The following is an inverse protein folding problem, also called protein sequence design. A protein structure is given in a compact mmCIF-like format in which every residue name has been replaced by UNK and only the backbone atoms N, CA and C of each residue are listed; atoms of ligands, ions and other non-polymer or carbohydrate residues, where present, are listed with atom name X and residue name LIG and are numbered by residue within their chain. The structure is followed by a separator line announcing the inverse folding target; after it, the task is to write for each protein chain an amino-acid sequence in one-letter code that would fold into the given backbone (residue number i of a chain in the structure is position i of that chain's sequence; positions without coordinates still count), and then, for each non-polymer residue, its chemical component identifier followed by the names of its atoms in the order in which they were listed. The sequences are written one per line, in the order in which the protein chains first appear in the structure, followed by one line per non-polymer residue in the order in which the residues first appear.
data_IF_844518767551
#
_entry.id   IF_844518767551
#
_cell.length_a   1.000
_cell.length_b   1.000
_cell.length_c   1.000
_cell.angle_alpha   90.00
_cell.angle_beta   90.00
_cell.angle_gamma   90.00
#
_symmetry.space_group_name_H-M   'P 1'
#
loop_
_entity.id
_entity.type
_entity.pdbx_description
1 polymer ?
#
# COMPACT_ATOMS: atom_id res chain seq x y z
N UNK A 1 -23.49 26.98 -11.07
CA UNK A 1 -21.80 27.29 -11.41
C UNK A 1 -21.53 25.75 -11.93
N UNK A 2 -21.19 25.13 -13.10
CA UNK A 2 -20.63 24.16 -13.31
C UNK A 2 -18.69 24.93 -13.04
N UNK A 3 -18.44 24.72 -12.53
CA UNK A 3 -16.58 24.64 -12.54
C UNK A 3 -16.32 23.71 -13.71
N UNK A 4 -16.12 24.27 -14.93
CA UNK A 4 -15.91 23.07 -15.64
C UNK A 4 -14.29 22.57 -16.04
N UNK A 5 -14.08 21.78 -14.88
CA UNK A 5 -12.72 21.28 -15.29
C UNK A 5 -12.98 19.74 -15.71
N UNK A 6 -12.08 19.46 -16.74
CA UNK A 6 -12.37 18.10 -17.25
C UNK A 6 -11.55 16.99 -16.13
N UNK A 7 -11.86 15.86 -16.03
CA UNK A 7 -11.03 14.30 -15.63
C UNK A 7 -10.06 15.12 -15.89
N UNK A 8 -9.59 14.74 -17.54
CA UNK A 8 -8.15 14.43 -18.02
C UNK A 8 -7.36 15.65 -16.94
N UNK A 9 -7.72 16.89 -16.58
CA UNK A 9 -6.61 17.56 -16.04
C UNK A 9 -6.49 17.20 -14.29
N UNK A 10 -6.84 16.18 -13.78
CA UNK A 10 -6.74 16.01 -11.83
C UNK A 10 -5.90 14.53 -12.23
N UNK A 11 -5.21 14.62 -10.99
CA UNK A 11 -4.88 13.41 -10.08
C UNK A 11 -4.76 12.92 -9.18
N UNK A 12 -4.88 11.83 -9.00
CA UNK A 12 -5.49 11.36 -7.97
C UNK A 12 -4.25 11.03 -7.03
N UNK A 13 -4.18 10.41 -5.83
CA UNK A 13 -3.29 10.29 -5.38
C UNK A 13 -3.89 9.52 -3.97
N UNK A 14 -3.74 8.26 -4.15
CA UNK A 14 -4.34 7.45 -2.89
C UNK A 14 -3.20 6.63 -2.53
N UNK A 15 -3.35 6.55 -0.92
CA UNK A 15 -2.71 5.67 0.06
C UNK A 15 -3.49 4.55 0.94
N UNK A 16 -2.90 3.16 0.38
CA UNK A 16 -3.60 2.09 1.47
C UNK A 16 -4.84 2.06 0.79
N UNK A 17 -6.11 1.70 1.45
CA UNK A 17 -7.07 1.60 0.80
C UNK A 17 -7.43 3.22 -0.42
N UNK A 18 -6.75 3.85 -0.15
CA UNK A 18 -7.16 5.13 -0.80
C UNK A 18 -6.99 5.02 -2.11
N UNK A 19 -5.64 3.83 -2.51
CA UNK A 19 -5.35 3.77 -3.81
C UNK A 19 -6.83 2.97 -4.43
N UNK A 20 -7.24 2.11 -3.88
CA UNK A 20 -8.40 1.45 -4.54
C UNK A 20 -9.58 2.85 -4.80
N UNK A 21 -9.74 3.50 -3.52
CA UNK A 21 -10.69 4.32 -3.65
C UNK A 21 -10.73 5.60 -5.02
N UNK A 22 -9.13 5.18 -5.10
CA UNK A 22 -8.77 6.32 -6.15
C UNK A 22 -9.49 5.45 -7.66
N UNK A 23 -9.00 4.22 -7.74
CA UNK A 23 -9.61 3.73 -8.59
C UNK A 23 -11.03 3.75 -9.19
N UNK A 24 -11.70 3.46 -8.12
CA UNK A 24 -13.26 3.43 -8.33
C UNK A 24 -13.45 4.48 -8.72
N UNK A 25 -12.99 5.82 -7.71
CA UNK A 25 -13.09 6.92 -8.60
C UNK A 25 -13.07 7.36 -10.23
N UNK A 26 -11.72 6.51 -10.68
CA UNK A 26 -11.19 6.82 -11.77
C UNK A 26 -12.39 5.80 -13.01
N UNK A 27 -12.35 5.04 -12.54
CA UNK A 27 -13.50 4.26 -12.95
C UNK A 27 -14.78 4.85 -13.43
N UNK A 28 -15.14 5.74 -12.67
CA UNK A 28 -16.53 6.42 -12.15
C UNK A 28 -16.56 7.95 -13.35
N UNK A 29 -15.29 8.19 -13.55
CA UNK A 29 -15.20 9.61 -13.56
C UNK A 29 -14.94 9.85 -15.33
N UNK A 30 -14.56 8.39 -15.52
CA UNK A 30 -13.82 8.12 -17.48
C UNK A 30 -13.09 9.05 -17.90
N UNK A 31 -11.44 8.37 -18.19
CA UNK A 31 -10.56 9.34 -18.63
C UNK A 31 -9.61 10.38 -17.61
N UNK A 32 -9.98 9.54 -16.30
CA UNK A 32 -9.13 10.59 -15.27
C UNK A 32 -7.63 11.18 -15.74
N UNK A 33 -6.75 11.88 -15.57
CA UNK A 33 -5.72 12.30 -16.05
C UNK A 33 -4.77 11.21 -15.65
N UNK A 34 -4.69 10.70 -13.95
CA UNK A 34 -3.62 10.17 -13.49
C UNK A 34 -3.97 9.62 -12.36
N UNK A 35 -3.65 8.46 -11.47
CA UNK A 35 -3.58 8.01 -10.10
C UNK A 35 -2.18 7.50 -9.80
N UNK A 36 -2.10 7.86 -8.66
CA UNK A 36 -0.77 7.49 -8.13
C UNK A 36 -1.08 6.70 -6.95
N UNK A 37 -0.76 5.35 -6.95
CA UNK A 37 -1.12 4.16 -6.00
C UNK A 37 0.42 4.09 -4.89
N UNK A 38 -0.02 4.86 -3.80
CA UNK A 38 0.47 4.79 -2.84
C UNK A 38 0.69 3.46 -1.24
N UNK A 39 1.56 2.50 -1.81
CA UNK A 39 1.46 1.35 -1.10
C UNK A 39 -0.33 0.68 -1.36
N UNK A 40 -0.38 -0.11 -2.55
CA UNK A 40 -2.12 -0.18 -2.28
C UNK A 40 -2.59 -1.24 -1.11
N UNK A 41 -3.81 -1.06 -0.79
CA UNK A 41 -4.02 -2.43 0.39
C UNK A 41 -4.03 -3.52 0.01
N UNK A 42 -3.40 -4.48 0.30
CA UNK A 42 -3.03 -6.15 0.02
C UNK A 42 -4.61 -7.16 0.69
N UNK A 43 -4.67 -6.49 2.05
CA UNK A 43 -6.14 -7.20 2.81
C UNK A 43 -7.14 -6.82 1.57
N UNK A 44 -8.35 -7.86 1.38
CA UNK A 44 -9.16 -8.18 0.57
C UNK A 44 -9.16 -7.42 -0.65
N UNK A 45 -8.13 -7.37 -1.19
CA UNK A 45 -7.47 -6.57 -2.67
C UNK A 45 -6.80 -7.47 -3.74
N UNK A 46 -6.02 -8.25 -3.10
CA UNK A 46 -5.61 -9.55 -3.19
C UNK A 46 -5.57 -10.44 -3.99
N UNK A 47 -5.36 -11.00 -5.20
CA UNK A 47 -6.47 -12.41 -6.19
C UNK A 47 -7.42 -12.48 -6.25
N UNK A 48 -8.04 -11.01 -6.53
CA UNK A 48 -9.12 -10.68 -6.69
C UNK A 48 -8.93 -10.06 -8.12
N UNK A 49 -10.34 -10.03 -9.00
CA UNK A 49 -10.51 -9.44 -10.25
C UNK A 49 -10.13 -7.84 -10.35
N UNK A 50 -9.38 -7.59 -11.73
CA UNK A 50 -9.18 -6.04 -11.60
C UNK A 50 -10.41 -5.07 -11.38
N UNK A 51 -11.09 -5.16 -11.55
CA UNK A 51 -13.15 -4.33 -11.28
C UNK A 51 -12.44 -4.30 -9.51
N UNK A 52 -12.18 -4.96 -8.93
CA UNK A 52 -12.51 -4.63 -7.58
C UNK A 52 -10.96 -3.69 -7.11
N UNK A 53 -10.36 -3.80 -7.26
CA UNK A 53 -8.85 -3.25 -6.98
C UNK A 53 -8.59 -2.17 -7.69
N UNK A 54 -7.38 -1.11 -7.65
CA UNK A 54 -7.04 -0.37 -8.75
C UNK A 54 -6.00 -0.85 -10.03
N UNK A 55 -6.65 -0.39 -10.89
CA UNK A 55 -5.62 -1.23 -12.08
C UNK A 55 -5.33 -0.53 -12.88
N UNK A 56 -4.63 -0.77 -14.42
CA UNK A 56 -4.22 0.08 -15.41
C UNK A 56 -5.49 1.15 -15.86
N UNK A 57 -6.92 0.42 -15.67
CA UNK A 57 -7.39 1.21 -16.99
C UNK A 57 -8.79 2.28 -15.78
N UNK A 58 -8.40 2.48 -15.29
CA UNK A 58 -8.61 3.50 -13.91
C UNK A 58 -8.29 5.01 -14.54
N UNK A 59 -7.23 5.11 -14.89
CA UNK A 59 -6.97 6.99 -15.65
C UNK A 59 -6.32 6.56 -17.04
N UNK A 60 -5.28 7.76 -17.37
CA UNK A 60 -5.08 7.52 -18.81
C UNK A 60 -3.65 7.12 -18.27
N UNK A 61 -3.08 7.10 -16.86
CA UNK A 61 -1.79 6.79 -16.57
C UNK A 61 -2.11 6.60 -14.91
N UNK A 62 -1.54 5.08 -14.74
CA UNK A 62 -1.60 5.16 -13.29
C UNK A 62 -0.33 4.46 -13.02
N UNK A 63 0.75 4.98 -11.49
CA UNK A 63 1.68 5.00 -11.05
C UNK A 63 1.46 4.38 -10.05
N UNK A 64 2.39 3.34 -9.35
CA UNK A 64 2.10 2.59 -8.29
C UNK A 64 3.60 2.43 -7.97
N UNK A 65 3.42 2.80 -6.49
CA UNK A 65 5.07 2.73 -5.34
C UNK A 65 4.65 1.36 -4.34
N UNK A 66 5.12 0.29 -4.42
CA UNK A 66 5.16 -0.38 -3.46
C UNK A 66 6.19 -0.78 -2.69
N UNK A 67 5.86 -0.26 -0.83
CA UNK A 67 6.93 -0.10 -0.10
C UNK A 67 6.92 -1.03 0.98
N UNK A 68 5.37 -1.62 1.06
CA UNK A 68 5.43 -2.90 2.06
C UNK A 68 4.50 -4.20 1.73
N UNK A 69 4.93 -4.52 0.10
CA UNK A 69 4.27 -5.24 -0.21
C UNK A 69 4.25 -6.98 0.45
N UNK A 70 3.11 -7.66 0.80
CA UNK A 70 3.23 -8.67 1.47
C UNK A 70 2.55 -9.78 0.99
N UNK A 71 2.46 -11.21 0.49
CA UNK A 71 1.87 -12.41 0.32
C UNK A 71 0.52 -12.58 1.64
N UNK A 72 0.90 -12.16 3.14
CA UNK A 72 0.19 -11.96 3.65
C UNK A 72 0.22 -11.09 4.91
N UNK A 73 -1.53 -10.46 5.45
CA UNK A 73 -1.70 -9.44 6.71
C UNK A 73 -0.10 -9.37 7.35
N UNK A 74 0.45 -10.62 7.90
CA UNK A 74 0.94 -10.72 8.59
C UNK A 74 2.94 -10.44 8.55
N UNK A 75 2.73 -10.02 7.38
CA UNK A 75 4.29 -9.75 6.82
C UNK A 75 3.90 -8.73 6.26
N UNK A 76 2.72 -7.87 6.40
CA UNK A 76 3.11 -6.56 5.20
C UNK A 76 1.41 -6.26 5.26
N UNK A 77 1.23 -4.96 4.38
CA UNK A 77 0.15 -4.66 4.12
C UNK A 77 -0.38 -4.39 2.87
N UNK A 78 0.40 -4.15 2.45
CA UNK A 78 1.06 -3.30 1.10
C UNK A 78 0.64 -4.61 0.19
N UNK A 79 -0.23 -4.86 -1.32
CA UNK A 79 -0.57 -5.77 -2.22
C UNK A 79 0.72 -6.03 -2.80
N UNK A 80 1.45 -7.26 -3.41
CA UNK A 80 2.45 -7.74 -4.21
C UNK A 80 2.40 -7.37 -5.55
N UNK A 81 0.90 -7.32 -6.00
CA UNK A 81 0.44 -7.69 -7.37
C UNK A 81 0.51 -6.23 -8.39
N UNK A 82 1.24 -6.61 -9.45
CA UNK A 82 1.11 -4.96 -10.02
C UNK A 82 0.11 -4.62 -10.12
N UNK A 83 -0.30 -3.35 -10.30
CA UNK A 83 -1.87 -2.35 -10.36
C UNK A 83 -1.51 -1.15 -11.17
N UNK A 84 -0.85 -0.88 -11.96
CA UNK A 84 -0.64 0.56 -12.63
C UNK A 84 0.01 -0.28 -13.72
N UNK A 85 -0.11 1.28 -15.02
CA UNK A 85 0.97 1.22 -16.00
C UNK A 85 2.61 0.89 -15.74
N UNK A 86 2.78 1.54 -14.25
CA UNK A 86 4.28 1.59 -13.98
C UNK A 86 3.92 1.48 -12.37
N UNK A 87 5.29 0.00 -11.65
CA UNK A 87 5.10 -0.25 -10.72
C UNK A 87 6.49 -0.25 -9.86
N UNK A 88 6.51 0.60 -8.81
CA UNK A 88 8.13 0.71 -8.37
C UNK A 88 7.77 -0.29 -6.79
N UNK A 89 9.22 -0.40 -7.39
CA UNK A 89 9.80 -1.51 -5.65
C UNK A 89 10.35 -0.91 -5.02
N UNK A 90 10.97 0.25 -4.25
CA UNK A 90 12.27 0.80 -3.33
C UNK A 90 12.68 -0.13 -2.32
N UNK A 91 13.86 -0.68 -2.64
CA UNK A 91 14.29 -1.72 -1.84
C UNK A 91 13.72 -2.93 -2.03
N UNK A 92 13.30 -3.00 -3.45
CA UNK A 92 12.64 -4.64 -3.68
C UNK A 92 11.16 -4.78 -2.38
N UNK A 93 10.38 -3.75 -2.02
CA UNK A 93 9.27 -3.56 -1.38
C UNK A 93 9.88 -3.74 0.14
N UNK A 94 10.70 -3.65 0.57
CA UNK A 94 10.95 -2.94 2.09
C UNK A 94 12.31 -1.61 2.10
N UNK A 95 12.32 -0.76 2.21
CA UNK A 95 12.80 0.71 2.01
C UNK A 95 13.61 0.28 3.68
N UNK A 96 14.74 0.74 3.08
CA UNK A 96 15.78 0.94 4.23
C UNK A 96 15.18 1.71 5.68
N UNK A 97 15.34 1.48 6.60
CA UNK A 97 15.37 1.91 7.77
C UNK A 97 14.09 1.21 8.11
N UNK A 98 13.10 0.73 7.36
CA UNK A 98 11.94 -0.40 8.48
C UNK A 98 12.45 -1.46 8.75
N UNK A 99 12.21 -1.83 9.69
CA UNK A 99 12.08 -3.03 10.09
C UNK A 99 10.76 -3.32 10.21
N UNK A 100 10.83 -4.65 9.29
CA UNK A 100 9.26 -5.48 9.16
C UNK A 100 9.06 -6.05 10.36
N UNK A 101 8.55 -5.57 11.05
CA UNK A 101 8.06 -6.13 12.33
C UNK A 101 6.59 -5.58 13.03
N UNK A 102 5.46 -6.02 12.02
CA UNK A 102 4.67 -5.79 11.66
C UNK A 102 3.91 -7.08 12.30
N UNK A 103 4.12 -8.07 12.57
CA UNK A 103 3.56 -9.35 13.39
C UNK A 103 3.68 -8.87 14.47
N UNK A 104 4.39 -8.20 15.05
CA UNK A 104 4.49 -7.66 16.81
C UNK A 104 3.46 -7.11 17.07
N UNK A 105 3.10 -5.88 15.97
CA UNK A 105 2.14 -4.87 16.51
C UNK A 105 0.47 -5.20 16.51
N UNK A 106 0.24 -6.39 15.56
CA UNK A 106 -1.21 -7.00 15.74
C UNK A 106 -0.79 -7.71 17.10
N UNK A 107 0.16 -8.85 17.05
CA UNK A 107 0.27 -9.36 18.00
C UNK A 107 0.17 -9.18 19.54
N UNK A 108 0.49 -7.50 19.99
CA UNK A 108 0.00 -7.00 21.11
C UNK A 108 -1.10 -6.76 21.44
N UNK A 109 -2.02 -6.61 20.22
CA UNK A 109 -3.52 -6.01 20.40
C UNK A 109 -4.35 -7.63 20.92
N UNK A 110 -3.33 -8.83 20.58
CA UNK A 110 -4.01 -10.52 21.24
C UNK A 110 -3.56 -10.27 22.85
N UNK A 111 -4.89 -11.59 23.12
CA UNK A 111 -4.71 -12.34 24.46
C UNK A 111 -3.46 -12.87 24.81
N UNK A 112 -2.66 -12.75 25.47
CA UNK A 112 -1.71 -13.44 25.72
C UNK A 112 -1.21 -14.71 25.41
N UNK A 113 -1.61 -15.74 25.48
CA UNK A 113 -2.19 -17.17 25.18
C UNK A 113 -2.02 -17.03 23.55
N UNK A 114 -2.74 -16.55 23.12
CA UNK A 114 -3.00 -16.08 21.82
C UNK A 114 -1.09 -15.68 21.18
N UNK A 115 -0.74 -14.62 21.65
CA UNK A 115 0.04 -14.42 21.19
C UNK A 115 1.70 -15.07 21.13
N UNK A 116 1.53 -15.66 22.48
CA UNK A 116 2.72 -16.75 22.34
C UNK A 116 2.53 -18.26 21.48
N UNK A 117 1.79 -18.51 21.15
CA UNK A 117 1.36 -19.35 19.89
C UNK A 117 1.80 -18.79 18.92
N UNK A 118 1.85 -17.58 18.49
CA UNK A 118 1.80 -17.11 17.13
C UNK A 118 3.78 -16.42 17.03
N UNK A 119 4.07 -16.20 18.24
CA UNK A 119 5.56 -15.57 17.78
C UNK A 119 6.63 -17.01 17.78
N UNK A 120 5.73 -18.23 18.41
CA UNK A 120 6.52 -19.42 18.36
C UNK A 120 6.93 -20.08 16.61
N UNK A 121 5.22 -19.47 16.05
CA UNK A 121 5.68 -19.67 14.47
C UNK A 121 6.44 -18.87 13.70
N UNK A 122 6.13 -17.41 14.20
CA UNK A 122 6.90 -16.59 13.21
C UNK A 122 8.56 -17.10 13.41
N UNK A 123 8.97 -17.03 14.48
CA UNK A 123 10.85 -18.02 14.82
C UNK A 123 10.97 -19.34 13.79
N UNK A 124 9.99 -20.11 13.33
CA UNK A 124 10.05 -21.18 12.83
C UNK A 124 10.33 -20.84 11.39
N UNK A 125 10.21 -20.09 11.16
CA UNK A 125 9.68 -19.43 9.31
C UNK A 125 10.96 -18.54 8.99
N UNK A 126 11.31 -17.83 9.47
CA UNK A 126 12.97 -17.23 9.17
C UNK A 126 12.06 -15.98 8.47
N UNK A 127 13.43 -14.85 7.76
CA UNK A 127 13.40 -14.40 6.44
C UNK A 127 13.37 -15.25 5.29
N UNK A 128 12.44 -15.27 4.90
CA UNK A 128 12.16 -15.84 3.41
C UNK A 128 12.85 -14.90 2.18
N UNK A 129 13.70 -14.77 1.96
CA UNK A 129 14.50 -13.70 0.75
C UNK A 129 13.44 -13.83 -0.69
N UNK A 130 12.45 -13.24 -0.71
CA UNK A 130 12.15 -12.87 -2.41
C UNK A 130 12.71 -12.42 -3.46
N UNK A 131 13.51 -13.41 -3.80
CA UNK A 131 13.95 -13.49 -5.20
C UNK A 131 12.90 -13.33 -6.79
N UNK A 132 12.51 -12.37 -6.88
CA UNK A 132 11.30 -11.90 -7.96
C UNK A 132 12.23 -12.57 -9.53
N UNK A 133 12.05 -13.16 -10.39
CA UNK A 133 12.40 -13.66 -11.58
C UNK A 133 13.27 -12.08 -12.64
N UNK A 134 14.50 -11.98 -12.86
CA UNK A 134 14.66 -10.96 -13.49
C UNK A 134 14.06 -10.32 -14.38
N UNK A 135 13.88 -8.91 -14.16
CA UNK A 135 13.20 -7.60 -14.58
C UNK A 135 14.18 -7.23 -15.57
N UNK A 136 13.99 -7.40 -17.24
CA UNK A 136 15.04 -6.98 -18.08
C UNK A 136 15.74 -5.26 -17.73
N UNK A 137 16.95 -5.68 -17.89
CA UNK A 137 17.69 -4.17 -17.67
C UNK A 137 17.62 -2.79 -18.24
N UNK A 138 16.71 -2.27 -18.03
CA UNK A 138 16.76 -0.66 -18.60
C UNK A 138 17.58 -0.11 -17.82
N UNK A 139 18.73 -0.32 -17.56
CA UNK A 139 19.96 0.47 -16.90
C UNK A 139 19.02 2.20 -16.09
N UNK A 140 18.60 3.05 -15.02
CA UNK A 140 18.86 3.66 -15.16
C UNK A 140 20.27 4.04 -13.90
N UNK A 141 21.38 4.43 -14.46
CA UNK A 141 22.61 4.80 -14.41
C UNK A 141 22.51 6.16 -13.02
N UNK A 142 22.42 5.62 -12.07
CA UNK A 142 22.79 6.57 -10.63
C UNK A 142 24.22 7.84 -10.80
N UNK A 143 23.38 8.88 -10.50
CA UNK A 143 24.49 9.63 -9.93
C UNK A 143 24.58 9.88 -8.64
N UNK A 144 25.67 9.59 -7.69
CA UNK A 144 25.64 10.07 -6.57
C UNK A 144 25.20 11.24 -5.77
N UNK A 145 24.02 11.35 -5.12
CA UNK A 145 24.23 12.30 -4.22
C UNK A 145 23.94 11.93 -2.58
N UNK A 146 25.40 11.54 -2.22
CA UNK A 146 25.28 11.13 -0.84
C UNK A 146 24.86 12.89 -0.05
N UNK A 147 24.15 13.26 0.94
CA UNK A 147 23.62 13.47 2.22
C UNK A 147 23.04 13.12 2.68
N UNK A 148 24.19 13.12 4.30
CA UNK A 148 24.04 12.81 5.56
C UNK A 148 23.24 14.02 6.23
N UNK A 149 22.10 13.41 6.86
CA UNK A 149 22.06 14.42 8.16
C UNK A 149 21.21 13.99 9.12
N UNK A 150 21.63 14.00 10.51
CA UNK A 150 21.34 13.57 11.86
C UNK A 150 19.99 14.69 11.87
N UNK A 151 18.93 14.49 12.20
CA UNK A 151 18.05 15.21 13.16
C UNK A 151 16.56 14.40 13.62
N UNK A 152 17.16 14.44 15.00
CA UNK A 152 15.76 13.44 15.77
C UNK A 152 14.38 15.06 15.83
N UNK A 153 13.50 14.19 15.42
CA UNK A 153 11.99 14.91 15.60
C UNK A 153 11.04 14.00 16.79
N UNK A 154 10.93 14.44 17.99
CA UNK A 154 9.85 13.64 18.54
C UNK A 154 8.05 13.46 17.91
N UNK A 155 7.88 12.20 18.42
CA UNK A 155 6.32 11.34 17.89
C UNK A 155 5.55 12.27 18.70
N UNK A 156 3.95 12.67 17.91
CA UNK A 156 3.18 12.43 18.62
C UNK A 156 2.34 11.00 19.19
N UNK A 157 1.58 11.11 20.55
CA UNK A 157 1.14 9.22 20.74
C UNK A 157 -0.34 9.00 19.80
N UNK A 158 -0.02 8.08 19.59
CA UNK A 158 -0.91 7.07 19.09
C UNK A 158 -2.42 7.12 19.26
N UNK A 159 -2.54 7.91 20.60
CA UNK A 159 -3.82 7.72 21.17
C UNK A 159 -5.43 8.41 20.60
N UNK A 160 -5.47 8.20 19.26
CA UNK A 160 -6.70 9.06 18.55
C UNK A 160 -7.70 8.37 17.37
N UNK A 161 -6.91 6.96 16.92
CA UNK A 161 -7.37 6.86 15.66
C UNK A 161 -8.22 5.62 16.08
N UNK A 162 -8.90 4.61 17.56
CA UNK A 162 -9.36 3.77 17.25
C UNK A 162 -11.11 4.23 17.81
N UNK A 163 -11.66 5.39 17.42
CA UNK A 163 -12.70 5.16 18.02
C UNK A 163 -14.39 5.24 16.96
N UNK A 164 -13.47 5.23 15.83
CA UNK A 164 -14.81 5.65 14.25
C UNK A 164 -14.87 4.40 13.78
N UNK A 165 -14.78 3.39 14.18
CA UNK A 165 -15.00 1.95 13.13
C UNK A 165 -16.37 1.33 13.68
N UNK A 166 -17.56 1.96 14.25
CA UNK A 166 -18.69 1.11 14.26
C UNK A 166 -20.11 1.93 13.90
N UNK A 167 -19.54 2.91 13.32
CA UNK A 167 -20.40 4.50 12.61
C UNK A 167 -21.21 4.16 10.89
N UNK A 168 -19.71 2.79 10.35
CA UNK A 168 -20.27 2.82 8.65
C UNK A 168 -21.36 1.31 8.16
N UNK A 169 -21.84 1.03 8.98
CA UNK A 169 -22.23 -0.59 9.10
C UNK A 169 -23.92 -0.06 8.91
N UNK A 170 -24.49 0.96 9.20
CA UNK A 170 -25.76 0.92 9.56
C UNK A 170 -26.34 2.52 8.30
N UNK A 171 -25.98 1.62 7.30
CA UNK A 171 -27.07 2.31 5.96
C UNK A 171 -27.99 1.53 5.18
N UNK A 172 -29.35 1.16 5.16
CA UNK A 172 -29.89 0.47 4.26
C UNK A 172 -29.55 1.15 3.23
N UNK A 173 -29.57 -0.12 1.97
CA UNK A 173 -29.48 0.08 1.10
C UNK A 173 -30.21 0.13 0.14
N UNK A 174 -31.02 1.18 -0.60
CA UNK A 174 -31.56 1.64 -1.38
C UNK A 174 -31.17 2.51 -2.97
#
# INVERSE_FOLDING_TARGET
KTVGSRPESFHLIGHSLGAHIAGYAGERLHKLGRISGLDPAGPFFRNVPEIVRLDPSDAVFVDVIHSNPAPSVLRGFGSPEDSGDLDFFPGGGNPPGCEQTFARSLVEDLPTEVSSLYLDRFEAHGPISFERPPVSSSTCKDKDVSTKSSGTIGSPSSSLLITWIPLLLQLPQQ
#
